data_IF_222774655813
#
_entry.id   IF_222774655813
#
_cell.length_a   1.000
_cell.length_b   1.000
_cell.length_c   1.000
_cell.angle_alpha   90.00
_cell.angle_beta   90.00
_cell.angle_gamma   90.00
#
_symmetry.space_group_name_H-M   'P 1'
#
loop_
_entity.id
_entity.type
_entity.pdbx_description
1 polymer ?
#
# COMPACT_ATOMS: atom_id res chain seq x y z
N UNK A 1 60.04 -3.32 34.67
CA UNK A 1 59.54 -2.20 34.72
C UNK A 1 58.44 -2.19 33.14
N UNK A 2 57.23 -2.23 33.63
CA UNK A 2 56.16 -1.72 32.79
C UNK A 2 55.28 -1.09 33.13
N UNK A 3 55.12 0.19 31.79
CA UNK A 3 54.25 0.66 32.53
C UNK A 3 52.61 1.02 31.42
N UNK A 4 51.77 1.05 32.17
CA UNK A 4 50.39 1.15 31.55
C UNK A 4 49.93 2.11 31.86
N UNK A 5 49.85 3.10 30.45
CA UNK A 5 49.17 4.44 30.69
C UNK A 5 47.42 4.04 30.60
N UNK A 6 46.69 4.95 31.42
CA UNK A 6 45.19 4.80 31.18
C UNK A 6 44.87 6.27 30.38
N UNK A 7 43.29 5.95 29.99
CA UNK A 7 42.34 7.08 29.05
C UNK A 7 42.77 7.73 27.62
N UNK A 8 41.87 7.96 27.05
CA UNK A 8 40.68 8.79 27.40
C UNK A 8 39.28 7.97 26.63
N UNK A 9 38.49 7.77 26.95
CA UNK A 9 37.06 7.62 26.65
C UNK A 9 36.14 8.92 25.73
N UNK A 10 36.00 8.33 24.63
CA UNK A 10 35.33 9.24 23.30
C UNK A 10 33.90 9.56 23.86
N UNK A 11 33.73 10.31 24.87
CA UNK A 11 32.13 10.95 24.78
C UNK A 11 32.28 12.61 24.22
N UNK A 12 31.75 12.60 23.15
CA UNK A 12 31.54 13.91 22.88
C UNK A 12 30.84 13.10 21.38
N UNK A 13 29.78 13.28 21.12
CA UNK A 13 28.33 13.81 21.77
C UNK A 13 27.77 15.28 21.07
N UNK A 14 28.40 15.11 19.79
CA UNK A 14 27.95 16.61 18.72
C UNK A 14 28.21 16.61 17.25
N UNK A 15 27.75 15.51 16.76
CA UNK A 15 27.53 15.76 15.27
C UNK A 15 26.17 14.61 14.69
N UNK A 16 25.20 14.62 15.40
CA UNK A 16 24.42 14.09 15.33
C UNK A 16 22.75 14.69 15.76
N UNK A 17 23.15 15.87 15.83
CA UNK A 17 21.94 17.06 16.44
C UNK A 17 21.08 17.57 15.02
N UNK A 18 21.53 17.12 13.99
CA UNK A 18 20.83 17.83 12.55
C UNK A 18 20.17 16.93 11.18
N UNK A 19 20.52 15.12 11.99
CA UNK A 19 19.97 14.13 10.97
C UNK A 19 18.65 13.34 11.62
N UNK A 20 18.21 13.67 12.93
CA UNK A 20 17.48 13.19 13.37
C UNK A 20 15.78 13.89 13.55
N UNK A 21 16.08 15.44 12.39
CA UNK A 21 15.53 16.10 12.42
C UNK A 21 14.54 15.85 11.25
N UNK A 22 13.43 15.03 10.88
CA UNK A 22 12.21 14.65 9.44
C UNK A 22 12.71 13.53 9.10
N UNK A 23 12.53 12.50 8.96
CA UNK A 23 12.10 10.83 8.86
C UNK A 23 10.44 10.88 9.48
N UNK A 24 9.45 10.79 8.95
CA UNK A 24 8.42 10.53 9.45
C UNK A 24 7.74 9.03 9.84
N UNK A 25 8.90 8.78 8.97
CA UNK A 25 8.84 7.08 8.23
C UNK A 25 9.16 6.26 8.92
N UNK A 26 10.13 6.31 10.06
CA UNK A 26 10.01 5.76 11.07
C UNK A 26 9.70 5.35 12.30
N UNK A 27 8.50 6.25 12.58
CA UNK A 27 7.55 6.41 13.46
C UNK A 27 6.71 5.04 13.13
N UNK A 28 6.35 4.33 12.28
CA UNK A 28 5.07 3.63 12.12
C UNK A 28 5.16 2.27 12.34
N UNK A 29 6.43 1.75 12.57
CA UNK A 29 6.98 0.19 13.22
C UNK A 29 6.14 -0.47 14.01
N UNK A 30 4.87 0.90 15.18
CA UNK A 30 4.62 -0.01 16.48
C UNK A 30 3.04 0.21 17.02
N UNK A 31 2.16 -0.30 15.22
CA UNK A 31 0.87 -0.48 16.00
C UNK A 31 0.34 -1.18 15.61
N UNK A 32 0.10 -2.45 16.61
CA UNK A 32 -0.56 -3.26 16.79
C UNK A 32 -2.25 -3.05 17.17
N UNK A 33 -3.43 -2.92 16.39
CA UNK A 33 -4.21 -2.89 17.55
C UNK A 33 -5.43 -3.77 17.31
N UNK A 34 -6.86 -3.64 17.78
CA UNK A 34 -7.67 -4.53 17.53
C UNK A 34 -8.69 -4.68 16.53
N UNK A 35 -9.71 -5.68 16.26
CA UNK A 35 -10.34 -6.44 15.18
C UNK A 35 -11.37 -4.95 15.15
N UNK A 36 -11.86 -4.20 13.85
CA UNK A 36 -13.11 -3.48 14.11
C UNK A 36 -13.98 -4.11 13.03
N UNK A 37 -15.58 -4.54 13.43
CA UNK A 37 -16.57 -4.59 12.73
C UNK A 37 -17.58 -3.58 12.13
N UNK A 38 -17.77 -3.71 10.98
CA UNK A 38 -18.31 -2.80 10.35
C UNK A 38 -19.95 -3.50 9.94
N UNK A 39 -20.88 -2.42 10.05
CA UNK A 39 -22.19 -2.59 10.02
C UNK A 39 -22.87 -3.54 8.89
N UNK A 40 -22.17 -3.69 8.30
CA UNK A 40 -22.28 -4.91 7.14
C UNK A 40 -21.84 -6.35 7.18
N UNK A 41 -21.66 -6.76 8.54
CA UNK A 41 -20.80 -7.79 9.07
C UNK A 41 -19.65 -8.37 8.48
N UNK A 42 -19.19 -7.54 7.63
CA UNK A 42 -17.42 -7.72 7.40
C UNK A 42 -16.77 -7.55 8.35
N UNK A 43 -15.98 -8.34 8.78
CA UNK A 43 -14.55 -8.25 9.59
C UNK A 43 -13.76 -7.10 8.73
N UNK A 44 -13.90 -6.10 8.52
CA UNK A 44 -12.47 -5.28 8.21
C UNK A 44 -11.33 -5.23 8.81
N UNK A 45 -10.24 -5.72 8.15
CA UNK A 45 -8.79 -5.11 9.18
C UNK A 45 -8.34 -3.59 8.09
N UNK A 46 -8.97 -3.07 8.94
CA UNK A 46 -8.71 -1.48 8.17
C UNK A 46 -7.72 -0.77 9.27
N UNK A 47 -7.16 -1.39 10.04
CA UNK A 47 -5.71 -1.25 10.89
C UNK A 47 -4.80 -2.07 11.29
N UNK A 48 -3.33 -2.11 11.11
CA UNK A 48 -2.67 -2.60 11.92
C UNK A 48 -1.50 -4.06 11.31
N UNK A 49 -1.92 -3.95 9.57
CA UNK A 49 -1.55 -5.43 8.80
C UNK A 49 -0.33 -4.00 7.68
N UNK A 50 0.81 -4.56 8.43
CA UNK A 50 1.79 -3.93 7.07
C UNK A 50 0.85 -4.32 5.60
N UNK A 51 0.65 -3.86 4.58
CA UNK A 51 0.16 -4.10 3.05
C UNK A 51 -1.56 -4.77 3.35
N UNK A 52 -1.90 -4.24 4.01
CA UNK A 52 -3.63 -4.52 4.30
C UNK A 52 -3.86 -3.57 3.25
N UNK A 53 -5.24 -4.24 2.21
CA UNK A 53 -5.44 -3.99 1.05
C UNK A 53 -7.03 -4.15 0.98
N UNK A 54 -7.56 -3.14 0.67
CA UNK A 54 -9.07 -3.12 0.21
C UNK A 54 -9.03 -2.55 -1.32
N UNK A 55 -10.34 -3.88 -1.55
CA UNK A 55 -10.91 -3.41 -3.12
C UNK A 55 -12.21 -3.32 -3.11
N UNK A 56 -12.69 -2.71 -3.83
CA UNK A 56 -14.08 -1.26 -4.15
C UNK A 56 -14.16 -1.46 -6.09
N UNK A 57 -15.29 -2.48 -5.87
CA UNK A 57 -15.82 -2.64 -7.00
C UNK A 57 -17.22 -2.18 -7.69
N UNK A 58 -17.26 -0.85 -7.65
CA UNK A 58 -18.91 0.14 -7.85
C UNK A 58 -18.55 -0.01 -9.27
N UNK A 59 -19.99 0.44 -9.74
CA UNK A 59 -20.52 1.01 -10.89
C UNK A 59 -19.84 1.30 -11.93
N UNK A 60 -18.96 2.46 -11.56
CA UNK A 60 -18.80 3.29 -12.07
C UNK A 60 -17.29 3.65 -12.26
N UNK A 61 -16.78 2.85 -11.25
CA UNK A 61 -15.03 2.75 -10.66
C UNK A 61 -14.49 1.75 -10.06
N UNK A 62 -13.36 1.25 -10.51
CA UNK A 62 -12.71 0.38 -9.63
C UNK A 62 -11.75 0.81 -8.92
N UNK A 63 -11.50 0.45 -7.49
CA UNK A 63 -10.51 1.06 -6.58
C UNK A 63 -9.95 0.14 -6.01
N UNK A 64 -8.84 0.67 -5.20
CA UNK A 64 -7.46 -0.50 -4.92
C UNK A 64 -6.85 0.81 -3.38
N UNK A 65 -7.12 0.39 -2.40
CA UNK A 65 -6.81 0.74 -1.59
C UNK A 65 -5.61 -0.06 -0.51
N UNK A 66 -4.38 -0.15 -0.43
CA UNK A 66 -3.40 -0.31 0.13
C UNK A 66 -2.50 0.07 1.15
N UNK A 67 -2.28 -0.18 1.96
CA UNK A 67 -1.36 0.29 3.44
C UNK A 67 -0.23 -0.16 2.71
N UNK A 68 0.95 1.18 3.10
CA UNK A 68 2.56 1.03 2.23
C UNK A 68 3.05 2.23 3.42
N UNK A 69 2.76 2.70 4.57
CA UNK A 69 3.08 3.55 5.30
C UNK A 69 4.67 3.27 6.10
N UNK A 70 4.96 1.95 5.52
CA UNK A 70 6.43 1.56 6.23
C UNK A 70 7.50 1.66 4.62
N UNK A 71 6.81 2.14 3.62
CA UNK A 71 7.58 2.55 2.27
C UNK A 71 7.44 4.09 1.98
N UNK A 72 8.77 4.84 1.38
CA UNK A 72 8.48 6.08 0.78
C UNK A 72 8.22 5.87 -0.55
N UNK A 73 7.08 7.11 -1.09
CA UNK A 73 6.75 6.51 -2.53
C UNK A 73 8.05 6.39 -3.88
N UNK A 74 9.27 6.85 -3.31
CA UNK A 74 10.37 6.75 -4.42
C UNK A 74 10.48 5.01 -4.55
N UNK A 75 9.96 4.59 -3.28
CA UNK A 75 10.38 2.94 -3.19
C UNK A 75 9.31 2.18 -4.10
N UNK A 76 8.24 2.26 -4.37
CA UNK A 76 7.02 2.32 -4.78
C UNK A 76 6.89 1.89 -6.27
N UNK A 77 6.93 0.73 -6.67
CA UNK A 77 6.67 0.82 -8.66
C UNK A 77 5.04 0.39 -8.42
N UNK A 78 4.62 0.82 -9.55
CA UNK A 78 3.25 0.20 -9.72
C UNK A 78 3.30 -0.40 -11.60
N UNK A 79 3.22 -1.41 -11.82
CA UNK A 79 2.76 -1.76 -13.23
C UNK A 79 1.47 -2.39 -13.17
N UNK A 80 0.67 -2.21 -14.62
CA UNK A 80 -0.73 -2.63 -15.17
C UNK A 80 -0.37 -2.86 -16.20
N UNK A 81 -1.46 -4.19 -16.36
CA UNK A 81 -1.36 -4.87 -17.34
C UNK A 81 -3.30 -5.10 -17.90
N UNK A 82 -3.42 -5.28 -19.17
CA UNK A 82 -4.94 -5.81 -19.62
C UNK A 82 -5.54 -6.41 -18.37
N UNK A 83 -4.87 -7.28 -17.65
CA UNK A 83 -5.18 -7.89 -16.46
C UNK A 83 -5.49 -8.20 -14.97
N UNK A 84 -4.29 -7.11 -14.94
CA UNK A 84 -3.92 -6.88 -13.45
C UNK A 84 -3.31 -5.46 -13.28
N UNK A 85 -3.37 -5.44 -11.44
CA UNK A 85 -2.54 -4.27 -11.32
C UNK A 85 -1.63 -5.02 -10.14
N UNK A 86 0.27 -4.69 -10.66
CA UNK A 86 0.81 -5.00 -9.83
C UNK A 86 1.58 -4.20 -9.00
N UNK A 87 1.59 -3.99 -7.81
CA UNK A 87 2.37 -3.35 -7.06
C UNK A 87 3.44 -3.76 -5.87
N UNK A 88 4.71 -3.24 -6.59
CA UNK A 88 6.11 -3.87 -5.80
C UNK A 88 6.49 -2.51 -5.29
N UNK A 89 6.92 -2.84 -3.48
CA UNK A 89 7.23 -1.55 -2.82
C UNK A 89 8.78 -2.35 -1.73
N UNK A 90 9.43 -1.36 -2.47
CA UNK A 90 10.89 -2.61 -1.81
C UNK A 90 11.83 -1.14 -1.12
N UNK A 91 11.99 -1.69 0.47
CA UNK A 91 12.83 -0.95 1.37
C UNK A 91 14.11 -1.40 1.20
N UNK A 92 15.13 -0.92 0.98
CA UNK A 92 16.41 -1.54 1.19
C UNK A 92 16.37 -1.19 2.47
N UNK A 93 17.94 -2.11 2.39
CA UNK A 93 18.97 -2.02 3.99
C UNK A 93 18.85 -0.87 4.40
N UNK A 94 18.43 -0.46 5.80
CA UNK A 94 18.73 0.83 6.26
C UNK A 94 19.28 0.82 7.68
N UNK A 95 19.74 1.59 8.21
CA UNK A 95 20.03 1.54 9.95
C UNK A 95 19.16 1.75 10.44
N UNK A 96 18.50 1.78 11.42
CA UNK A 96 17.26 2.11 12.58
C UNK A 96 17.75 2.40 13.85
N UNK A 97 16.97 2.90 14.95
CA UNK A 97 17.66 3.00 15.98
C UNK A 97 17.94 1.30 16.89
N UNK A 98 17.46 0.18 16.49
CA UNK A 98 17.68 -0.94 16.86
C UNK A 98 18.74 -2.17 15.79
N UNK A 99 18.87 -1.51 14.75
CA UNK A 99 20.07 -2.06 13.98
C UNK A 99 19.89 -2.40 12.62
N UNK A 100 19.07 -3.30 11.52
CA UNK A 100 19.46 -2.91 10.18
C UNK A 100 18.01 -3.47 9.70
N UNK A 101 17.27 -2.96 9.05
CA UNK A 101 15.81 -3.17 8.19
C UNK A 101 15.78 -3.12 6.79
N UNK A 102 15.31 -4.11 6.47
CA UNK A 102 15.05 -4.05 4.89
C UNK A 102 13.93 -4.73 4.96
N UNK A 103 12.91 -4.37 3.65
CA UNK A 103 11.65 -4.87 3.65
C UNK A 103 10.52 -5.10 1.92
N UNK A 104 10.24 -6.04 1.74
CA UNK A 104 10.05 -6.13 0.66
C UNK A 104 8.59 -6.64 0.44
N UNK A 105 7.54 -5.83 -0.12
CA UNK A 105 6.07 -6.42 -0.64
C UNK A 105 5.88 -6.37 -2.40
N UNK A 106 5.55 -7.41 -2.93
CA UNK A 106 4.30 -7.45 -4.12
C UNK A 106 3.23 -7.77 -3.88
N UNK A 107 2.22 -7.17 -4.44
CA UNK A 107 0.51 -8.01 -4.50
C UNK A 107 0.21 -7.27 -5.83
N UNK A 108 -0.23 -8.20 -6.43
CA UNK A 108 -1.25 -8.37 -7.81
C UNK A 108 -2.49 -8.20 -7.14
N UNK A 109 -3.37 -7.73 -8.03
CA UNK A 109 -4.79 -7.38 -7.88
C UNK A 109 -5.44 -7.85 -9.45
N UNK A 110 -6.13 -8.72 -9.68
CA UNK A 110 -7.25 -9.01 -10.95
C UNK A 110 -7.56 -7.54 -11.31
N UNK A 111 -7.51 -7.41 -12.48
CA UNK A 111 -8.70 -6.31 -13.13
C UNK A 111 -10.08 -6.84 -13.54
N UNK A 112 -11.06 -6.04 -13.58
CA UNK A 112 -11.97 -6.44 -14.24
C UNK A 112 -12.27 -6.38 -15.41
N UNK A 113 -12.87 -6.84 -16.44
CA UNK A 113 -12.78 -6.39 -18.08
C UNK A 113 -13.09 -5.05 -18.33
N UNK A 114 -14.09 -4.91 -17.89
CA UNK A 114 -15.15 -3.28 -17.67
C UNK A 114 -14.32 -2.19 -17.35
N UNK A 115 -13.02 -2.16 -16.85
CA UNK A 115 -11.87 -1.58 -16.41
C UNK A 115 -11.45 -0.40 -17.60
N UNK A 116 -11.22 0.71 -18.25
CA UNK A 116 -10.33 1.42 -18.69
C UNK A 116 -9.08 1.74 -18.50
N UNK A 117 -8.11 1.14 -18.85
CA UNK A 117 -6.97 0.92 -18.49
C UNK A 117 -5.98 2.55 -18.37
N UNK A 118 -6.75 3.82 -19.14
CA UNK A 118 -6.10 4.68 -19.72
C UNK A 118 -6.59 5.95 -18.41
N UNK A 119 -7.79 5.50 -17.68
CA UNK A 119 -8.33 6.29 -16.82
C UNK A 119 -7.45 6.23 -15.35
N UNK A 120 -6.93 5.16 -15.96
CA UNK A 120 -5.84 5.04 -14.08
C UNK A 120 -4.97 6.06 -13.46
N UNK A 121 -5.45 6.36 -11.96
CA UNK A 121 -4.93 7.33 -11.34
C UNK A 121 -4.20 6.45 -10.13
N UNK A 122 -3.40 7.22 -9.74
CA UNK A 122 -2.61 6.57 -8.38
C UNK A 122 -2.24 7.88 -7.32
N UNK A 123 -1.98 7.39 -5.80
CA UNK A 123 -2.64 8.92 -4.89
C UNK A 123 -1.92 8.21 -3.84
N UNK A 124 -1.09 8.62 -3.06
CA UNK A 124 -0.84 7.96 -1.83
C UNK A 124 -1.00 9.11 -0.98
N UNK A 125 -1.91 9.01 0.38
CA UNK A 125 -1.74 10.19 1.63
C UNK A 125 -0.77 10.00 2.55
N UNK A 126 -0.88 11.19 3.12
CA UNK A 126 0.27 11.14 4.00
C UNK A 126 0.45 10.10 5.36
N UNK A 127 -0.82 9.58 5.30
CA UNK A 127 -1.08 7.93 6.06
C UNK A 127 0.11 6.84 5.38
N UNK A 128 0.95 7.27 4.23
CA UNK A 128 1.24 5.88 3.43
C UNK A 128 0.24 4.82 3.16
N UNK A 129 -0.94 5.53 2.84
CA UNK A 129 -1.91 4.75 2.11
C UNK A 129 -2.11 4.95 0.27
N UNK A 130 -1.56 3.95 -0.21
CA UNK A 130 -1.94 4.09 -1.93
C UNK A 130 -3.17 3.48 -1.85
N UNK A 131 -3.81 4.54 -3.11
CA UNK A 131 -4.95 4.37 -3.35
C UNK A 131 -5.01 4.99 -5.36
N UNK A 132 -5.47 3.52 -5.92
CA UNK A 132 -5.66 3.36 -7.15
C UNK A 132 -6.58 3.37 -7.40
N UNK A 133 -7.05 4.10 -8.18
CA UNK A 133 -8.75 4.26 -9.19
C UNK A 133 -8.33 3.98 -10.53
N UNK A 134 -9.52 3.24 -11.36
CA UNK A 134 -9.74 2.85 -12.47
C UNK A 134 -11.46 3.06 -12.62
N UNK A 135 -11.52 4.07 -13.56
CA UNK A 135 -13.19 4.14 -14.41
C UNK A 135 -13.23 2.97 -15.08
N UNK A 136 -14.60 2.72 -14.89
CA UNK A 136 -15.42 1.58 -15.83
C UNK A 136 -15.85 2.31 -17.34
N UNK A 137 -15.70 1.54 -17.74
CA UNK A 137 -15.87 1.53 -19.75
C UNK A 137 -17.51 1.21 -19.55
N UNK A 138 -18.23 2.67 -20.02
CA UNK A 138 -20.11 2.29 -19.58
C UNK A 138 -19.99 0.80 -20.38
N UNK A 139 -20.21 -0.17 -20.27
CA UNK A 139 -21.35 -1.40 -21.69
C UNK A 139 -22.88 -0.31 -21.45
N UNK A 140 -22.48 0.01 -22.85
CA UNK A 140 -24.04 0.85 -23.32
C UNK A 140 -25.21 -0.45 -22.63
N UNK A 141 -25.95 0.09 -22.50
CA UNK A 141 -27.04 -0.83 -21.69
C UNK A 141 -27.85 -1.96 -22.80
N UNK A 142 -27.55 -2.88 -21.69
CA UNK A 142 -27.60 -3.77 -22.77
C UNK A 142 -29.34 -3.61 -24.26
N UNK A 143 -29.20 -3.98 -24.57
CA UNK A 143 -30.49 -3.43 -25.21
C UNK A 143 -31.35 -4.88 -25.21
N UNK A 144 -32.41 -5.23 -24.35
CA UNK A 144 -33.62 -6.02 -24.01
C UNK A 144 -33.77 -6.56 -25.27
N UNK A 145 -32.93 -8.10 -25.00
CA UNK A 145 -33.53 -8.78 -25.96
C UNK A 145 -34.76 -9.74 -25.69
N UNK A 146 -35.96 -9.04 -26.42
CA UNK A 146 -37.41 -9.86 -25.64
C UNK A 146 -37.18 -10.95 -26.90
N UNK A 147 -37.00 -12.55 -26.34
CA UNK A 147 -37.06 -13.47 -26.66
C UNK A 147 -38.52 -14.15 -26.69
N UNK A 148 -39.42 -14.27 -27.69
CA UNK A 148 -41.14 -14.55 -27.66
C UNK A 148 -40.76 -16.23 -27.64
N UNK A 149 -41.75 -16.72 -26.43
CA UNK A 149 -42.16 -17.28 -26.25
C UNK A 149 -43.16 -18.30 -27.53
N UNK A 150 -42.48 -19.25 -28.27
CA UNK A 150 -43.46 -20.19 -29.08
C UNK A 150 -44.42 -21.55 -28.76
N UNK A 151 -45.46 -21.62 -28.65
CA UNK A 151 -46.27 -22.43 -28.05
C UNK A 151 -46.11 -23.44 -29.21
N UNK A 152 -45.83 -24.59 -29.68
CA UNK A 152 -46.00 -26.00 -30.47
C UNK A 152 -47.42 -26.28 -30.32
N UNK A 153 -48.38 -26.81 -31.48
CA UNK A 153 -49.67 -26.94 -31.85
C UNK A 153 -48.94 -28.66 -32.04
#
# INVERSE_FOLDING_TARGET
MFAITPRISNDFGLFNLFDDIEDPYSRYHQRNLLPVQFGDGTIGHIGGRIGGSQVENADKEFRIRLDLSHYKPEEIKINMDSHKVTVHAKHEERQDNHGFVTREMTRTYKLPKDVDLKSASSTMNANGTLSIKLSKTAVEASKEVNIPVEIKQ
#
